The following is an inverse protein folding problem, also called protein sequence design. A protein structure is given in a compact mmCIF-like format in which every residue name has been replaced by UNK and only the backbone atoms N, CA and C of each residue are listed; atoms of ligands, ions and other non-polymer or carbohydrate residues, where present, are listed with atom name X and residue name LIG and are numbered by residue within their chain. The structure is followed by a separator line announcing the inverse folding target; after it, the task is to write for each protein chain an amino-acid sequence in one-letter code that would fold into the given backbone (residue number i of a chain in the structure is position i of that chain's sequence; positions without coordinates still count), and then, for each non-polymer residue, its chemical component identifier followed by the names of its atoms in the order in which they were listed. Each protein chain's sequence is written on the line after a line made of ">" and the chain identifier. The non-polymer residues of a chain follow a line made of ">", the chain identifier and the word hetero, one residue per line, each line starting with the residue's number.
data_IF_757810897107
#
_entry.id   IF_757810897107
#
_cell.length_a   1.000
_cell.length_b   1.000
_cell.length_c   1.000
_cell.angle_alpha   90.00
_cell.angle_beta   90.00
_cell.angle_gamma   90.00
#
_symmetry.space_group_name_H-M   'P 1'
#
loop_
_entity.id
_entity.type
_entity.pdbx_description
1 polymer ?
#
# COMPACT_ATOMS: atom_id res chain seq x y z
N UNK A 1 -6.80 -9.82 -7.49
CA UNK A 1 -6.83 -10.13 -6.09
C UNK A 1 -6.81 -9.15 -5.06
N UNK A 2 -7.54 -10.33 -4.30
CA UNK A 2 -8.01 -9.93 -2.38
C UNK A 2 -7.01 -8.83 -2.27
N UNK A 3 -5.31 -9.05 -1.72
CA UNK A 3 -4.62 -8.69 -1.09
C UNK A 3 -4.26 -7.63 -1.99
N UNK A 4 -4.28 -7.14 -3.17
CA UNK A 4 -4.26 -5.36 -3.88
C UNK A 4 -5.07 -4.52 -3.96
N UNK A 5 -6.69 -5.39 -3.98
CA UNK A 5 -7.25 -4.21 -3.45
C UNK A 5 -7.83 -3.73 -1.77
N UNK A 6 -6.91 -4.79 -1.00
CA UNK A 6 -6.76 -4.51 0.45
C UNK A 6 -6.03 -2.82 0.11
N UNK A 7 -4.77 -3.53 -0.12
CA UNK A 7 -3.78 -2.56 -0.35
C UNK A 7 -4.01 -1.26 -0.96
N UNK A 8 -4.50 -1.01 -1.99
CA UNK A 8 -5.09 -0.12 -2.32
C UNK A 8 -5.95 0.45 -1.95
N UNK A 9 -7.20 -0.17 -1.05
CA UNK A 9 -7.96 0.60 -0.01
C UNK A 9 -7.55 1.27 0.91
N UNK A 10 -6.22 1.07 1.66
CA UNK A 10 -5.60 0.78 2.81
C UNK A 10 -4.48 1.91 2.87
N UNK A 11 -4.00 2.22 1.21
CA UNK A 11 -3.07 3.23 0.28
C UNK A 11 -3.84 4.86 0.25
N UNK A 12 -5.49 4.50 -0.42
CA UNK A 12 -6.03 5.40 -0.10
C UNK A 12 -6.64 5.82 0.84
N UNK A 13 -6.94 5.71 1.90
CA UNK A 13 -7.21 5.54 3.79
C UNK A 13 -6.41 6.69 4.15
N UNK A 14 -5.22 6.20 3.65
CA UNK A 14 -3.84 7.19 4.46
C UNK A 14 -3.34 8.08 2.91
N UNK A 15 -3.76 8.47 2.08
CA UNK A 15 -3.66 9.18 0.97
C UNK A 15 -1.90 8.90 0.41
N UNK A 16 -2.19 7.86 0.35
CA UNK A 16 -0.77 7.33 -0.51
C UNK A 16 0.15 7.27 0.54
N UNK A 17 0.28 7.42 1.69
CA UNK A 17 1.31 7.14 2.98
C UNK A 17 1.64 5.96 2.80
N UNK A 18 2.71 5.29 2.38
CA UNK A 18 3.44 4.20 2.61
C UNK A 18 4.04 3.53 3.87
N UNK A 19 3.95 4.60 4.91
CA UNK A 19 4.51 4.48 6.41
C UNK A 19 3.43 4.23 6.87
N UNK A 20 2.48 4.99 6.85
CA UNK A 20 1.67 4.52 7.46
C UNK A 20 0.27 3.97 7.30
N UNK A 21 0.21 3.46 5.64
CA UNK A 21 -0.49 2.37 5.30
C UNK A 21 0.42 0.78 5.90
N UNK A 22 1.65 0.48 5.79
CA UNK A 22 2.23 0.39 6.50
C UNK A 22 2.03 -0.96 7.68
N UNK A 23 2.03 0.23 8.90
CA UNK A 23 2.15 0.42 10.22
C UNK A 23 0.15 0.04 10.48
N UNK A 24 -0.36 0.12 9.72
CA UNK A 24 -1.96 0.33 9.59
C UNK A 24 -2.27 -1.43 9.36
N UNK A 25 -1.55 -2.09 8.68
CA UNK A 25 -1.60 -3.57 8.38
C UNK A 25 -0.43 -4.61 8.97
N UNK A 26 0.23 -3.80 9.54
CA UNK A 26 1.02 -4.71 10.55
C UNK A 26 2.69 -4.89 9.75
N UNK A 27 2.65 -4.86 8.59
CA UNK A 27 3.72 -5.42 8.05
C UNK A 27 4.42 -4.04 7.74
N UNK A 28 6.01 -4.78 7.47
CA UNK A 28 7.38 -3.92 6.91
C UNK A 28 7.11 -2.96 6.01
N UNK A 29 6.89 -1.72 6.18
CA UNK A 29 7.30 -0.69 5.36
C UNK A 29 8.06 -1.53 3.77
N UNK A 30 8.65 -2.09 4.20
CA UNK A 30 9.69 -2.50 2.77
C UNK A 30 9.26 -3.48 1.86
N UNK A 31 8.71 -3.93 3.03
CA UNK A 31 7.53 -5.47 1.81
C UNK A 31 6.63 -4.64 1.21
N UNK A 32 6.04 -4.04 2.20
CA UNK A 32 4.61 -3.11 1.55
C UNK A 32 4.90 -2.49 -0.41
N UNK A 33 6.33 -1.65 -0.25
CA UNK A 33 6.72 -1.37 -1.05
C UNK A 33 7.02 -2.10 -2.33
N UNK A 34 7.50 -3.12 -1.93
CA UNK A 34 7.93 -4.53 -3.12
C UNK A 34 5.86 -4.69 -3.50
N UNK A 35 5.12 -4.75 -2.84
CA UNK A 35 3.69 -5.41 -2.78
C UNK A 35 3.34 -4.21 -3.69
N UNK A 36 3.44 -3.04 -3.05
CA UNK A 36 3.09 -1.92 -4.14
C UNK A 36 3.52 -2.38 -5.83
N UNK A 37 5.21 -2.11 -5.98
CA UNK A 37 5.88 -2.31 -7.14
C UNK A 37 4.78 -3.50 -8.04
N UNK A 38 4.84 -4.71 -7.29
CA UNK A 38 4.63 -5.95 -7.66
C UNK A 38 2.92 -5.71 -8.39
N UNK A 39 2.17 -4.76 -7.48
CA UNK A 39 0.47 -4.77 -7.98
C UNK A 39 0.65 -3.50 -8.94
N UNK A 40 1.67 -2.81 -8.83
CA UNK A 40 1.65 -1.65 -10.08
C UNK A 40 1.10 -0.70 -9.54
N UNK A 41 0.75 -0.40 -8.05
CA UNK A 41 0.06 0.73 -7.15
C UNK A 41 0.93 2.03 -7.24
N UNK A 42 2.25 2.37 -7.60
CA UNK A 42 3.62 3.50 -7.24
C UNK A 42 3.20 4.42 -7.95
N UNK A 43 1.84 4.22 -8.88
CA UNK A 43 0.76 5.55 -9.02
C UNK A 43 0.54 6.50 -8.40
N UNK A 44 -0.53 6.19 -7.39
CA UNK A 44 -0.65 6.82 -6.10
C UNK A 44 -0.38 7.90 -5.60
N UNK A 45 -0.34 9.03 -6.68
CA UNK A 45 0.08 10.78 -6.25
C UNK A 45 -1.56 10.97 -6.85
N UNK A 46 -2.43 11.61 -5.55
CA UNK A 46 -3.35 12.36 -5.60
C UNK A 46 -2.58 14.14 -5.27
#
# INVERSE_FOLDING_TARGET
>A
SFEKAYIEQKLREFNGNISQTADAIGIERSNLHRKIKAFGLEGFKL
#
